data_IF_999638693086
#
_entry.id   IF_999638693086
#
_cell.length_a   1.000
_cell.length_b   1.000
_cell.length_c   1.000
_cell.angle_alpha   90.00
_cell.angle_beta   90.00
_cell.angle_gamma   90.00
#
_symmetry.space_group_name_H-M   'P 1'
#
loop_
_entity.id
_entity.type
_entity.pdbx_description
1 polymer ?
#
# COMPACT_ATOMS: atom_id res chain seq x y z
N UNK A 1 -13.42 24.48 -4.00
CA UNK A 1 -11.71 24.50 -3.14
C UNK A 1 -11.25 23.62 -2.46
N UNK A 2 -12.20 23.06 -1.32
CA UNK A 2 -11.63 21.96 -0.64
C UNK A 2 -11.91 20.78 -1.37
N UNK A 3 -12.34 20.08 -2.37
CA UNK A 3 -12.88 18.99 -3.57
C UNK A 3 -11.46 19.24 -4.37
N UNK A 4 -11.09 19.80 -4.75
CA UNK A 4 -10.00 20.27 -6.00
C UNK A 4 -8.59 20.39 -5.23
N UNK A 5 -8.36 20.56 -3.72
CA UNK A 5 -7.07 20.53 -2.92
C UNK A 5 -7.16 18.67 -2.46
N UNK A 6 -8.09 18.49 -2.16
CA UNK A 6 -7.94 16.99 -2.20
C UNK A 6 -7.52 15.82 -3.49
N UNK A 7 -7.70 16.58 -4.24
CA UNK A 7 -7.84 15.46 -5.40
C UNK A 7 -5.82 15.72 -5.96
N UNK A 8 -5.39 17.04 -5.78
CA UNK A 8 -4.07 17.73 -6.36
C UNK A 8 -3.34 17.29 -4.97
N UNK A 9 -3.65 17.25 -3.94
CA UNK A 9 -2.56 17.23 -2.56
C UNK A 9 -3.29 15.90 -2.03
N UNK A 10 -3.80 14.72 -2.68
CA UNK A 10 -4.22 13.83 -1.81
C UNK A 10 -3.43 12.86 -0.44
N UNK A 11 -1.94 12.99 -0.60
CA UNK A 11 -1.31 12.65 0.34
C UNK A 11 -1.07 13.37 1.60
N UNK A 12 -1.11 14.68 1.63
CA UNK A 12 -0.93 15.74 2.14
C UNK A 12 -2.24 15.83 2.97
N UNK A 13 -3.43 15.88 2.27
CA UNK A 13 -4.46 15.84 2.61
C UNK A 13 -5.14 14.80 3.66
N UNK A 14 -4.49 13.51 3.66
CA UNK A 14 -4.64 12.33 4.35
C UNK A 14 -3.82 12.71 5.49
N UNK A 15 -2.51 13.28 5.49
CA UNK A 15 -1.86 13.42 6.55
C UNK A 15 -2.73 14.71 7.72
N UNK A 16 -3.23 15.50 6.55
CA UNK A 16 -3.84 16.26 7.54
C UNK A 16 -5.15 15.85 8.21
N UNK A 17 -5.68 14.82 7.89
CA UNK A 17 -6.79 14.14 8.31
C UNK A 17 -6.01 13.60 9.77
N UNK A 18 -4.99 12.44 9.73
CA UNK A 18 -4.81 12.07 10.59
C UNK A 18 -4.25 12.81 11.62
N UNK A 19 -3.59 14.02 11.58
CA UNK A 19 -3.09 15.05 12.17
C UNK A 19 -4.39 15.34 13.19
N UNK A 20 -5.39 15.70 12.06
CA UNK A 20 -6.73 16.63 13.10
C UNK A 20 -7.00 15.46 14.19
N UNK A 21 -7.31 14.15 14.02
CA UNK A 21 -7.81 13.12 14.40
C UNK A 21 -7.02 12.97 16.05
N UNK A 22 -5.35 12.99 15.91
CA UNK A 22 -4.92 12.69 16.91
C UNK A 22 -4.89 14.19 18.00
N UNK A 23 -5.15 15.43 17.25
CA UNK A 23 -5.03 16.78 17.93
C UNK A 23 -6.95 16.38 18.55
N UNK A 24 -7.45 16.19 17.88
CA UNK A 24 -9.46 15.65 18.47
C UNK A 24 -9.51 14.87 19.67
N UNK A 25 -8.09 13.91 19.54
CA UNK A 25 -8.03 12.73 20.39
C UNK A 25 -7.36 13.56 22.17
N UNK A 26 -6.59 14.35 21.73
CA UNK A 26 -5.58 14.72 22.33
C UNK A 26 -5.73 15.91 23.36
N UNK A 27 -6.72 17.23 22.71
CA UNK A 27 -6.94 17.95 23.35
C UNK A 27 -8.44 18.28 22.78
N UNK A 28 -9.37 19.01 23.82
CA UNK A 28 -10.82 19.15 23.69
C UNK A 28 -10.91 19.95 23.22
N UNK A 29 -10.87 20.55 22.08
CA UNK A 29 -10.65 21.74 20.94
C UNK A 29 -11.69 21.79 20.45
N UNK A 30 -12.25 22.84 20.17
CA UNK A 30 -13.75 23.63 19.33
C UNK A 30 -13.40 24.49 18.20
N UNK A 31 -12.04 23.65 17.24
CA UNK A 31 -11.99 24.39 15.84
C UNK A 31 -12.70 23.90 14.89
N UNK A 32 -12.68 24.85 13.53
CA UNK A 32 -13.32 24.61 12.77
C UNK A 32 -12.51 23.51 11.78
N UNK A 33 -13.31 21.87 11.81
CA UNK A 33 -12.49 20.81 11.50
C UNK A 33 -11.68 20.98 10.19
N UNK A 34 -11.96 21.61 9.22
CA UNK A 34 -11.77 22.12 7.90
C UNK A 34 -10.19 23.21 7.87
N UNK A 35 -10.86 24.09 8.53
CA UNK A 35 -9.47 24.93 8.89
C UNK A 35 -8.09 24.27 9.24
N UNK A 36 -8.19 23.38 10.27
CA UNK A 36 -7.07 22.67 11.25
C UNK A 36 -6.52 21.90 9.98
N UNK A 37 -7.87 20.91 9.24
CA UNK A 37 -6.95 20.00 8.47
C UNK A 37 -6.53 20.81 6.86
N UNK A 38 -6.98 21.73 6.73
CA UNK A 38 -6.10 22.44 5.83
C UNK A 38 -5.13 23.36 6.16
N UNK A 39 -4.74 23.90 7.01
CA UNK A 39 -3.67 24.18 7.92
C UNK A 39 -2.82 22.76 7.69
N UNK A 40 -2.59 21.88 8.18
CA UNK A 40 -2.38 21.11 8.88
C UNK A 40 -1.44 20.41 7.01
N UNK A 41 -2.47 20.19 6.02
CA UNK A 41 -2.17 19.91 4.72
C UNK A 41 -0.87 20.54 4.32
N UNK A 42 -1.12 22.36 4.39
CA UNK A 42 -0.41 23.17 4.49
C UNK A 42 0.92 22.97 4.94
N UNK A 43 1.03 22.71 5.66
CA UNK A 43 2.38 22.65 7.04
C UNK A 43 3.10 21.58 6.50
N UNK A 44 2.02 20.27 6.39
CA UNK A 44 2.99 19.00 5.72
C UNK A 44 3.76 19.39 4.33
N UNK A 45 2.64 19.77 3.26
CA UNK A 45 3.16 19.89 2.14
C UNK A 45 4.26 20.98 2.11
N UNK A 46 4.51 22.25 3.01
CA UNK A 46 5.79 22.84 2.64
C UNK A 46 7.24 22.36 3.40
N UNK A 47 6.80 21.61 4.64
CA UNK A 47 8.20 20.58 5.00
C UNK A 47 8.36 19.03 4.12
N UNK A 48 7.50 18.76 3.64
CA UNK A 48 7.46 17.30 3.25
C UNK A 48 7.94 17.41 1.90
N UNK A 49 8.09 18.59 1.01
CA UNK A 49 9.01 18.80 -0.39
C UNK A 49 10.07 18.63 -0.58
N UNK A 50 10.92 19.04 0.71
CA UNK A 50 11.89 19.44 0.58
C UNK A 50 12.74 17.92 1.57
N UNK A 51 11.73 16.99 2.08
CA UNK A 51 12.56 16.10 2.81
C UNK A 51 12.18 14.04 1.91
N UNK A 52 11.19 13.83 1.58
CA UNK A 52 11.12 12.93 0.90
C UNK A 52 12.16 12.16 0.12
N UNK A 53 13.01 11.97 -0.31
CA UNK A 53 13.55 11.67 -0.62
C UNK A 53 14.27 10.09 -0.38
N UNK A 54 12.97 9.65 -0.85
CA UNK A 54 13.08 7.77 -0.71
C UNK A 54 11.78 7.27 -2.27
N UNK A 55 11.75 6.25 -2.38
CA UNK A 55 10.49 5.96 -3.44
C UNK A 55 9.67 5.50 -3.03
N UNK A 56 8.69 5.91 -3.96
CA UNK A 56 7.58 6.02 -3.74
C UNK A 56 6.84 5.15 -3.93
N UNK A 57 5.15 4.67 -3.12
CA UNK A 57 4.95 3.20 -3.22
C UNK A 57 3.25 3.47 -3.33
N UNK A 58 2.69 2.50 -4.23
CA UNK A 58 1.45 2.41 -4.85
C UNK A 58 0.97 0.67 -4.67
N UNK A 59 -0.13 0.89 -4.16
CA UNK A 59 -0.59 -0.78 -3.87
C UNK A 59 -2.19 -0.66 -5.49
N UNK A 60 -2.04 -1.14 -6.53
CA UNK A 60 -3.40 -1.61 -7.02
C UNK A 60 -4.18 -2.64 -7.12
N UNK A 61 -5.13 -2.54 -6.90
CA UNK A 61 -5.96 -4.36 -6.24
C UNK A 61 -7.20 -4.41 -6.72
N UNK A 62 -7.38 -5.55 -7.40
CA UNK A 62 -8.97 -5.77 -7.11
C UNK A 62 -10.18 -5.18 -6.06
N UNK A 63 -11.19 -5.12 -5.90
CA UNK A 63 -11.97 -4.89 -4.76
C UNK A 63 -12.63 -3.71 -4.57
N UNK A 64 -13.19 -3.63 -3.47
CA UNK A 64 -13.71 -2.13 -3.70
C UNK A 64 -12.74 -1.17 -2.33
N UNK A 65 -11.93 -2.25 -0.88
CA UNK A 65 -11.41 -1.42 -0.53
C UNK A 65 -10.02 -2.41 -0.38
N UNK A 66 -9.38 -3.24 -0.98
CA UNK A 66 -8.51 -4.14 -0.60
C UNK A 66 -6.85 -3.64 -0.86
N UNK A 67 -6.74 -2.45 -1.74
CA UNK A 67 -5.39 -1.91 -1.63
C UNK A 67 -5.84 -0.61 -0.38
N UNK A 68 -6.68 -0.42 -0.25
CA UNK A 68 -6.97 0.53 0.93
C UNK A 68 -7.30 0.25 2.43
N UNK A 69 -7.17 -0.86 2.29
CA UNK A 69 -7.40 -1.56 3.93
C UNK A 69 -5.31 -1.57 4.04
N UNK A 70 -4.89 -2.53 2.66
CA UNK A 70 -3.34 -2.65 3.24
C UNK A 70 -3.12 -1.24 3.42
N UNK A 71 -2.75 -0.61 2.76
CA UNK A 71 -2.26 0.67 2.69
C UNK A 71 -2.67 1.33 4.18
N UNK A 72 -3.44 1.34 4.80
CA UNK A 72 -4.48 1.89 5.94
C UNK A 72 -3.65 1.39 6.82
N UNK A 73 -3.62 -0.20 6.86
CA UNK A 73 -2.45 -1.08 8.05
C UNK A 73 -1.44 -0.63 8.10
N UNK A 74 -0.35 -0.57 6.70
CA UNK A 74 0.85 -0.53 7.00
C UNK A 74 0.92 1.22 7.21
N UNK A 75 0.69 2.23 6.43
CA UNK A 75 0.63 3.25 7.06
C UNK A 75 0.63 3.73 8.53
N UNK A 76 -0.25 2.60 9.06
CA UNK A 76 -1.23 3.49 10.60
C UNK A 76 0.40 2.69 11.60
N UNK A 77 1.14 1.32 11.12
CA UNK A 77 1.89 0.90 11.45
C UNK A 77 3.20 1.51 11.81
N UNK A 78 3.38 2.34 10.85
CA UNK A 78 4.76 3.18 10.58
C UNK A 78 4.09 4.48 10.70
N UNK A 79 2.97 5.38 11.37
CA UNK A 79 2.72 6.99 11.64
C UNK A 79 2.94 7.72 10.51
N UNK A 80 3.15 6.68 9.34
CA UNK A 80 3.25 7.95 8.15
C UNK A 80 2.87 7.85 6.93
N UNK A 81 2.72 7.87 5.72
CA UNK A 81 2.29 7.64 4.79
C UNK A 81 2.80 7.21 3.17
N UNK A 82 3.55 6.13 3.70
CA UNK A 82 4.04 5.71 2.41
C UNK A 82 3.56 5.60 1.72
N UNK A 83 1.97 4.51 1.52
CA UNK A 83 1.77 3.82 0.68
C UNK A 83 0.26 4.34 0.16
N UNK A 84 0.24 4.77 -1.32
CA UNK A 84 -1.34 5.51 -2.10
C UNK A 84 -1.90 4.35 -2.38
N UNK A 85 -3.16 4.20 -2.19
CA UNK A 85 -4.23 2.95 -2.64
C UNK A 85 -4.62 2.95 -3.99
N UNK A 86 -4.98 2.22 -4.74
CA UNK A 86 -5.71 2.10 -6.15
C UNK A 86 -7.05 1.31 -6.27
N UNK A 87 -7.94 1.61 -5.53
CA UNK A 87 -8.61 -0.01 -5.62
C UNK A 87 -9.60 -0.12 -7.40
N UNK A 88 -9.50 -1.32 -7.81
CA UNK A 88 -10.29 -1.36 -8.51
C UNK A 88 -11.69 -2.57 -8.17
N UNK A 89 -12.37 -1.52 -8.32
CA UNK A 89 -14.15 -2.60 -8.56
C UNK A 89 -14.23 -3.17 -9.96
N UNK A 90 -15.01 -4.61 -9.23
CA UNK A 90 -15.34 -5.41 -10.36
C UNK A 90 -15.16 -4.94 -11.76
N UNK A 91 -15.82 -3.63 -12.07
CA UNK A 91 -16.54 -3.58 -13.68
C UNK A 91 -15.82 -2.40 -13.47
N UNK A 92 -14.44 -2.09 -13.11
CA UNK A 92 -13.78 -0.94 -13.30
C UNK A 92 -12.96 -0.38 -14.45
N UNK A 93 -13.01 -0.91 -15.53
CA UNK A 93 -11.69 -0.65 -16.98
C UNK A 93 -10.39 -0.26 -16.69
N UNK A 94 -8.97 -1.11 -16.60
CA UNK A 94 -8.00 -0.92 -16.14
C UNK A 94 -7.51 0.46 -16.68
N UNK A 95 -8.12 1.03 -17.84
CA UNK A 95 -7.97 2.66 -18.28
C UNK A 95 -8.26 3.64 -17.31
N UNK A 96 -9.09 3.37 -16.31
CA UNK A 96 -9.63 4.50 -15.73
C UNK A 96 -8.55 4.20 -14.45
N UNK A 97 -8.58 3.58 -13.81
CA UNK A 97 -7.30 2.74 -12.59
C UNK A 97 -5.94 3.92 -13.21
N UNK A 98 -5.70 3.32 -14.26
CA UNK A 98 -4.62 4.17 -15.01
C UNK A 98 -4.37 5.80 -15.15
N UNK A 99 -5.72 6.12 -15.48
CA UNK A 99 -6.06 7.62 -15.67
C UNK A 99 -5.73 8.41 -14.00
N UNK A 100 -6.14 7.38 -13.02
CA UNK A 100 -6.49 7.80 -11.33
C UNK A 100 -4.78 7.88 -11.43
N UNK A 101 -4.08 6.84 -11.71
CA UNK A 101 -2.44 6.67 -10.95
C UNK A 101 -1.77 7.54 -12.17
N UNK A 102 -1.79 8.17 -13.27
CA UNK A 102 -1.09 9.33 -13.68
C UNK A 102 -1.29 10.61 -13.21
N UNK A 103 -2.90 10.55 -12.98
CA UNK A 103 -3.01 12.30 -11.91
C UNK A 103 -2.96 12.09 -11.18
N UNK A 104 -2.33 10.89 -9.99
CA UNK A 104 -1.89 11.17 -9.22
C UNK A 104 0.43 11.19 -8.99
N UNK A 105 0.94 10.85 -10.18
CA UNK A 105 2.05 10.64 -10.71
C UNK A 105 2.20 12.43 -10.82
N UNK A 106 1.85 13.08 -11.52
CA UNK A 106 1.37 14.65 -12.17
C UNK A 106 1.85 15.48 -10.79
N UNK A 107 1.85 14.94 -9.31
CA UNK A 107 1.60 15.86 -8.53
C UNK A 107 2.78 15.10 -7.47
N UNK A 108 3.65 13.83 -7.63
CA UNK A 108 3.68 13.38 -6.78
C UNK A 108 6.12 13.35 -7.67
N UNK A 109 6.58 13.81 -6.50
CA UNK A 109 8.31 13.34 -6.95
C UNK A 109 8.22 11.85 -7.22
N UNK A 110 9.14 11.46 -8.15
CA UNK A 110 8.79 9.88 -8.24
C UNK A 110 10.68 9.73 -8.91
N UNK A 111 11.34 11.13 -9.07
CA UNK A 111 12.79 11.13 -8.82
C UNK A 111 14.02 9.66 -7.92
N UNK A 112 13.24 8.84 -6.89
CA UNK A 112 13.78 8.27 -6.70
C UNK A 112 13.16 6.89 -6.89
N UNK A 113 12.01 7.19 -7.56
CA UNK A 113 11.40 5.84 -7.93
C UNK A 113 10.58 5.48 -7.68
N UNK A 114 9.40 4.27 -8.50
CA UNK A 114 8.12 4.20 -7.99
C UNK A 114 8.01 2.71 -7.82
N UNK A 115 7.66 1.80 -6.06
CA UNK A 115 7.16 0.69 -6.51
C UNK A 115 5.99 0.46 -6.76
N UNK A 116 5.46 -0.41 -7.51
CA UNK A 116 4.07 -0.52 -7.46
C UNK A 116 3.81 -2.10 -7.25
N UNK A 117 2.76 -2.77 -6.27
CA UNK A 117 2.08 -3.85 -5.79
C UNK A 117 0.98 -3.83 -6.70
N UNK A 118 0.90 -4.86 -7.40
CA UNK A 118 -0.46 -5.58 -7.59
C UNK A 118 -0.89 -6.86 -7.11
N UNK A 119 -2.17 -6.74 -7.20
CA UNK A 119 -2.76 -8.46 -6.73
C UNK A 119 -2.82 -9.54 -7.12
N UNK A 120 -2.51 -9.04 -8.71
CA UNK A 120 -2.84 -10.37 -9.92
C UNK A 120 -1.90 -9.42 -10.67
N UNK A 121 -1.38 -10.88 -11.61
CA UNK A 121 -0.51 -10.78 -12.97
C UNK A 121 -0.81 -9.66 -13.80
N UNK A 122 -2.26 -9.67 -13.94
CA UNK A 122 -3.43 -9.22 -15.08
C UNK A 122 -2.99 -7.72 -15.01
N UNK A 123 -2.46 -7.34 -13.96
CA UNK A 123 -2.07 -5.65 -14.00
C UNK A 123 -0.79 -5.54 -14.04
N UNK A 124 0.37 -6.53 -14.27
CA UNK A 124 1.86 -6.09 -14.53
C UNK A 124 1.70 -5.31 -15.28
N UNK A 125 1.17 -5.00 -16.60
CA UNK A 125 1.55 -4.38 -17.55
C UNK A 125 0.81 -2.97 -17.44
N UNK A 126 0.50 -2.63 -16.53
CA UNK A 126 0.27 -1.02 -15.97
C UNK A 126 1.30 -0.14 -15.82
N UNK A 127 2.53 -0.80 -16.10
CA UNK A 127 3.88 -0.26 -15.99
C UNK A 127 4.03 -0.10 -17.26
N UNK A 128 3.74 0.07 -18.02
CA UNK A 128 3.70 0.45 -19.48
C UNK A 128 2.97 1.42 -20.10
N UNK A 129 1.40 1.58 -19.06
CA UNK A 129 0.87 2.63 -19.62
C UNK A 129 1.07 3.56 -18.79
N UNK A 130 2.14 3.60 -17.93
CA UNK A 130 2.50 4.64 -16.80
C UNK A 130 4.33 5.46 -17.15
N UNK A 131 4.78 4.18 -17.98
CA UNK A 131 6.46 4.37 -17.53
C UNK A 131 6.93 6.02 -17.86
N UNK A 132 5.79 6.46 -19.11
CA UNK A 132 6.45 7.73 -19.41
C UNK A 132 6.85 8.99 -18.50
N UNK A 133 5.68 8.15 -17.38
CA UNK A 133 4.88 9.68 -16.42
C UNK A 133 5.99 9.31 -14.71
N UNK A 134 6.88 8.59 -14.59
CA UNK A 134 7.78 8.68 -14.12
C UNK A 134 8.88 8.94 -14.33
N UNK A 135 10.01 9.95 -12.99
CA UNK A 135 10.96 10.19 -13.59
C UNK A 135 12.26 9.18 -13.04
N UNK A 136 11.97 8.44 -12.02
CA UNK A 136 13.26 7.48 -11.46
C UNK A 136 12.59 6.39 -12.37
N UNK A 137 13.58 5.20 -11.45
CA UNK A 137 13.02 4.02 -11.57
C UNK A 137 11.81 3.20 -11.69
N UNK A 138 11.22 2.14 -12.09
CA UNK A 138 10.19 1.84 -12.18
C UNK A 138 9.68 0.33 -11.85
N UNK A 139 9.51 -0.09 -10.32
CA UNK A 139 8.95 -1.40 -10.35
C UNK A 139 7.83 -1.81 -10.16
N UNK A 140 7.31 -2.70 -10.61
CA UNK A 140 6.27 -3.71 -10.33
C UNK A 140 6.78 -5.41 -9.43
N UNK A 141 5.64 -5.22 -8.22
CA UNK A 141 5.46 -6.57 -7.87
C UNK A 141 4.30 -7.06 -7.48
N UNK A 142 3.84 -8.65 -7.98
CA UNK A 142 2.39 -9.28 -8.07
C UNK A 142 2.19 -9.94 -6.72
N UNK A 143 1.41 -10.34 -6.33
CA UNK A 143 0.69 -10.97 -5.23
C UNK A 143 0.87 -10.16 -3.99
N UNK A 144 0.65 -9.14 -4.07
CA UNK A 144 0.63 -8.17 -2.71
C UNK A 144 -0.13 -8.90 -1.20
N UNK A 145 1.05 -9.09 -0.66
CA UNK A 145 0.77 -9.19 1.35
C UNK A 145 0.57 -8.27 1.94
N UNK A 146 -0.30 -8.00 2.82
CA UNK A 146 0.31 -7.16 4.23
C UNK A 146 1.79 -6.83 4.61
N UNK A 147 2.01 -8.59 4.52
CA UNK A 147 3.36 -8.77 4.77
C UNK A 147 4.49 -7.80 4.05
N UNK A 148 4.01 -8.08 2.90
CA UNK A 148 5.19 -7.76 1.36
C UNK A 148 5.29 -6.10 1.93
N UNK A 149 3.84 -5.54 1.98
CA UNK A 149 4.06 -4.24 2.25
C UNK A 149 4.40 -3.52 3.72
N UNK A 150 4.64 -4.43 4.71
CA UNK A 150 5.41 -3.96 5.71
C UNK A 150 6.61 -4.16 5.96
N UNK A 151 7.25 -5.39 5.10
CA UNK A 151 8.67 -4.93 4.63
C UNK A 151 8.99 -3.83 3.63
N UNK A 152 8.21 -4.07 2.52
CA UNK A 152 8.79 -2.99 2.03
C UNK A 152 8.74 -1.46 2.40
N UNK A 153 7.71 -1.39 3.43
CA UNK A 153 7.89 0.07 4.06
C UNK A 153 8.85 0.21 4.29
N UNK A 154 9.45 -0.97 5.11
CA UNK A 154 10.52 -0.57 6.12
C UNK A 154 11.73 -0.09 5.48
N UNK A 155 11.70 -1.27 4.10
CA UNK A 155 12.99 -0.88 3.55
C UNK A 155 12.66 0.68 2.49
N UNK A 156 11.82 1.01 2.43
CA UNK A 156 11.41 2.31 1.82
C UNK A 156 11.92 3.58 2.66
N UNK A 157 11.76 3.23 4.28
CA UNK A 157 11.92 4.36 5.24
C UNK A 157 13.47 4.29 5.92
N UNK A 158 14.12 3.26 5.29
CA UNK A 158 15.77 3.25 5.37
C UNK A 158 16.30 3.40 4.42
N UNK A 159 15.76 4.43 3.80
CA UNK A 159 16.21 4.65 2.05
C UNK A 159 17.01 3.90 0.99
N UNK A 160 16.45 2.43 1.16
CA UNK A 160 16.91 1.51 0.16
C UNK A 160 16.98 1.98 -0.58
N UNK A 161 17.34 1.64 -2.17
CA UNK A 161 17.37 1.50 -3.40
C UNK A 161 16.11 0.52 -4.16
N UNK A 162 15.26 1.01 -5.03
CA UNK A 162 13.96 0.72 -5.59
C UNK A 162 14.27 -1.32 -5.96
N UNK A 163 15.55 -1.39 -6.46
CA UNK A 163 15.90 -2.85 -7.11
C UNK A 163 16.34 -3.52 -5.39
N UNK A 164 17.11 -3.00 -4.87
CA UNK A 164 17.54 -3.83 -3.17
C UNK A 164 15.93 -4.01 -2.67
N UNK A 165 14.49 -3.47 -2.83
CA UNK A 165 13.76 -3.11 -1.86
C UNK A 165 13.09 -4.41 -2.68
N UNK A 166 12.80 -4.91 -4.01
CA UNK A 166 12.41 -5.75 -4.79
C UNK A 166 13.16 -6.96 -4.76
N UNK A 167 14.20 -6.93 -4.77
CA UNK A 167 14.83 -8.54 -4.74
C UNK A 167 14.69 -8.66 -2.97
N UNK A 168 14.95 -8.17 -1.97
CA UNK A 168 14.64 -8.68 -1.06
C UNK A 168 13.15 -9.14 -0.92
N UNK A 169 12.13 -8.52 -1.24
CA UNK A 169 10.83 -8.89 -1.12
C UNK A 169 10.69 -9.98 -1.25
N UNK A 170 11.09 -10.57 -2.87
CA UNK A 170 11.24 -11.64 -3.64
C UNK A 170 11.37 -12.36 -3.55
N UNK A 171 12.86 -12.08 -2.67
CA UNK A 171 13.25 -13.86 -2.10
C UNK A 171 12.38 -14.05 -0.46
N UNK A 172 11.49 -13.06 0.80
CA UNK A 172 11.58 -13.37 1.57
C UNK A 172 9.82 -13.94 1.36
N UNK A 173 8.86 -14.07 0.62
CA UNK A 173 8.07 -14.14 0.28
C UNK A 173 7.88 -14.97 -0.35
N UNK A 174 8.07 -16.43 0.09
CA UNK A 174 7.73 -17.60 -0.69
C UNK A 174 6.62 -18.28 -0.10
N UNK A 175 5.48 -18.64 -0.70
CA UNK A 175 4.76 -19.63 -0.33
C UNK A 175 4.51 -20.70 0.47
N UNK A 176 4.58 -20.93 1.77
CA UNK A 176 4.32 -22.43 2.25
C UNK A 176 3.33 -22.75 2.12
N UNK A 177 3.04 -24.27 2.43
CA UNK A 177 1.61 -25.43 2.06
C UNK A 177 2.24 -25.99 4.47
N UNK A 178 1.15 -26.23 4.43
CA UNK A 178 0.86 -26.68 5.84
C UNK A 178 -0.26 -27.89 5.55
N UNK A 179 -0.51 -29.35 5.36
CA UNK A 179 -1.42 -29.99 5.30
C UNK A 179 -1.66 -30.88 6.41
N UNK A 180 -2.79 -30.79 7.34
CA UNK A 180 -2.97 -31.47 8.44
C UNK A 180 -4.07 -32.71 7.86
N UNK A 181 -3.95 -34.20 8.01
CA UNK A 181 -4.97 -34.95 6.93
C UNK A 181 -5.80 -35.12 8.57
N UNK A 182 -6.99 -35.36 8.41
CA UNK A 182 -7.85 -35.11 9.23
C UNK A 182 -7.82 -37.07 9.85
N UNK A 183 -7.22 -37.54 10.87
CA UNK A 183 -7.30 -38.57 11.31
C UNK A 183 -8.72 -39.37 11.23
N UNK A 184 -8.60 -40.54 10.44
CA UNK A 184 -10.06 -41.55 10.22
C UNK A 184 -9.88 -42.04 12.10
N UNK A 185 -10.93 -42.05 12.97
CA UNK A 185 -10.95 -42.55 13.73
C UNK A 185 -11.38 -44.16 13.73
N UNK A 186 -11.67 -44.16 12.29
CA UNK A 186 -11.86 -46.34 12.16
C UNK A 186 -10.77 -47.03 11.70
N UNK A 187 -9.31 -46.00 11.75
CA UNK A 187 -8.05 -46.68 11.43
C UNK A 187 -7.35 -47.45 12.35
N UNK A 188 -7.66 -47.00 13.92
CA UNK A 188 -7.00 -47.39 14.93
C UNK A 188 -7.69 -48.75 15.63
N UNK A 189 -9.07 -48.82 15.31
CA UNK A 189 -9.81 -50.39 15.65
C UNK A 189 -8.96 -51.79 14.79
N UNK A 190 -8.82 -51.27 13.46
CA UNK A 190 -8.18 -52.39 12.73
C UNK A 190 -6.96 -53.21 13.34
N UNK A 191 -5.92 -51.66 13.42
CA UNK A 191 -4.59 -52.39 13.43
C UNK A 191 -4.55 -52.88 15.28
N UNK A 192 -5.42 -52.77 15.83
CA UNK A 192 -5.26 -53.44 16.90
C UNK A 192 -5.92 -55.04 17.15
N UNK A 193 -6.62 -55.10 16.08
CA UNK A 193 -7.29 -56.38 15.83
C UNK A 193 -6.47 -57.69 14.96
N UNK A 194 -5.42 -56.75 14.19
CA UNK A 194 -4.67 -57.73 13.58
C UNK A 194 -3.51 -58.03 14.61
N UNK A 195 -3.14 -57.60 15.78
CA UNK A 195 -1.92 -58.25 16.52
C UNK A 195 -2.19 -59.05 17.69
N UNK A 196 -3.41 -59.08 17.49
CA UNK A 196 -4.10 -60.31 18.38
C UNK A 196 -4.51 -61.85 17.68
N UNK A 197 -3.88 -61.92 16.83
CA UNK A 197 -3.87 -63.62 16.08
C UNK A 197 -2.53 -64.04 16.34
#
# INVERSE_FOLDING_TARGET
>A
MAKQLQRVMYRYYKMGLIFYEMLHQAVDYETNPWFVRMFAMLYFYSIARDEMDYTNAIIVSHGPATASSITSTVNKVFETYIFEAFDMEYDTPKKDVVKRIKRYLKNTNTSKGLLIFVDMGSLLDISEDIKDDVEGDLGIVNNITTEMALEAGELILKHEDLQNIMDTIIEHHVTKKSFVPKQNKNQKQFFYAVQQV
#
